data_IF_237816043166
#
_entry.id   IF_237816043166
#
_cell.length_a   1.000
_cell.length_b   1.000
_cell.length_c   1.000
_cell.angle_alpha   90.00
_cell.angle_beta   90.00
_cell.angle_gamma   90.00
#
_symmetry.space_group_name_H-M   'P 1'
#
loop_
_entity.id
_entity.type
_entity.pdbx_description
1 polymer ?
#
# COMPACT_ATOMS: atom_id res chain seq x y z
N UNK A 1 -15.51 46.14 19.50
CA UNK A 1 -14.76 45.66 20.32
C UNK A 1 -14.12 44.39 20.36
N UNK A 2 -13.54 44.30 19.24
CA UNK A 2 -12.97 42.99 18.15
C UNK A 2 -11.57 42.78 18.59
N UNK A 3 -11.27 42.36 20.11
CA UNK A 3 -10.50 42.28 20.43
C UNK A 3 -9.84 40.08 20.87
N UNK A 4 -10.53 39.62 19.89
CA UNK A 4 -10.16 38.02 19.84
C UNK A 4 -8.69 37.79 18.96
N UNK A 5 -8.10 38.53 19.54
CA UNK A 5 -6.60 37.72 18.56
C UNK A 5 -6.42 36.49 19.29
N UNK A 6 -6.49 36.22 17.96
CA UNK A 6 -5.85 34.72 17.80
C UNK A 6 -4.46 34.75 17.98
N UNK A 7 -3.73 34.69 18.76
CA UNK A 7 -1.97 34.68 19.58
C UNK A 7 -2.07 33.47 19.90
N UNK A 8 -2.75 32.63 19.77
CA UNK A 8 -2.94 31.11 20.04
C UNK A 8 -2.79 30.24 18.87
N UNK A 9 -2.23 31.27 17.54
CA UNK A 9 -1.28 30.32 16.57
C UNK A 9 -0.06 30.29 16.72
N UNK A 10 0.43 30.62 18.38
CA UNK A 10 1.98 30.04 18.46
C UNK A 10 2.09 28.25 18.80
N UNK A 11 3.02 28.14 17.61
CA UNK A 11 3.32 26.49 17.52
C UNK A 11 2.15 25.58 18.16
N UNK A 12 1.18 24.87 16.93
CA UNK A 12 1.14 23.78 16.35
C UNK A 12 1.74 23.32 15.39
N UNK A 13 3.02 23.54 15.54
CA UNK A 13 4.04 23.34 14.44
C UNK A 13 4.87 23.09 14.44
N UNK A 14 5.15 22.60 16.15
CA UNK A 14 6.54 22.09 16.17
C UNK A 14 6.57 20.67 16.43
N UNK A 15 5.80 19.86 15.36
CA UNK A 15 5.87 18.36 15.05
C UNK A 15 6.82 17.90 14.04
N UNK A 16 6.88 18.21 13.25
CA UNK A 16 7.83 18.52 11.91
C UNK A 16 8.99 18.82 12.00
N UNK A 17 10.35 18.66 12.13
CA UNK A 17 11.59 19.35 11.31
C UNK A 17 11.98 18.90 10.18
N UNK A 18 10.72 18.81 8.84
CA UNK A 18 10.55 18.02 7.72
C UNK A 18 9.97 19.50 7.15
N UNK A 19 10.59 19.82 6.03
CA UNK A 19 9.98 20.69 4.70
C UNK A 19 8.58 19.61 4.80
N UNK A 20 7.77 20.88 3.61
CA UNK A 20 6.56 20.40 3.02
C UNK A 20 7.27 19.04 1.57
N UNK A 21 7.85 19.34 1.12
CA UNK A 21 8.39 18.34 0.16
C UNK A 21 9.17 17.12 0.60
N UNK A 22 9.58 17.12 1.57
CA UNK A 22 10.19 15.97 2.43
C UNK A 22 9.13 15.19 3.03
N UNK A 23 7.94 16.04 3.90
CA UNK A 23 7.01 15.43 4.12
C UNK A 23 6.53 14.45 3.39
N UNK A 24 5.66 15.21 1.96
CA UNK A 24 5.06 14.55 0.95
C UNK A 24 5.66 13.54 0.12
N UNK A 25 7.14 13.52 0.41
CA UNK A 25 7.90 12.42 -0.35
C UNK A 25 7.57 11.07 0.71
N UNK A 26 7.57 11.44 2.01
CA UNK A 26 7.65 10.57 3.00
C UNK A 26 5.86 9.92 2.97
N UNK A 27 5.38 10.68 2.70
CA UNK A 27 4.02 10.39 2.62
C UNK A 27 3.17 9.30 1.40
N UNK A 28 4.06 9.58 0.54
CA UNK A 28 4.18 9.07 -0.86
C UNK A 28 4.39 7.76 -0.64
N UNK A 29 6.02 8.06 0.20
CA UNK A 29 6.76 6.01 -0.34
C UNK A 29 6.17 5.38 1.22
N UNK A 30 4.81 5.75 2.01
CA UNK A 30 4.14 5.18 2.97
C UNK A 30 3.25 4.73 2.34
N UNK A 31 2.49 5.45 1.45
CA UNK A 31 1.30 4.65 0.53
C UNK A 31 1.70 3.62 -0.49
N UNK A 32 3.36 3.99 -0.90
CA UNK A 32 3.99 3.16 -1.94
C UNK A 32 4.07 1.61 -0.56
N UNK A 33 4.63 1.46 0.33
CA UNK A 33 5.17 0.16 1.22
C UNK A 33 3.44 -0.34 1.56
N UNK A 34 2.24 0.34 1.77
CA UNK A 34 1.14 0.08 2.01
C UNK A 34 0.42 -0.68 0.68
N UNK A 35 0.41 -0.24 -0.61
CA UNK A 35 0.32 -0.88 -1.70
C UNK A 35 1.07 -2.05 -1.73
N UNK A 36 2.29 -2.06 -1.82
CA UNK A 36 3.20 -3.41 -2.03
C UNK A 36 2.75 -4.68 -0.96
N UNK A 37 2.83 -4.09 0.05
CA UNK A 37 2.34 -4.88 1.47
C UNK A 37 0.97 -5.55 1.01
N UNK A 38 -0.05 -4.89 0.73
CA UNK A 38 -1.22 -5.40 0.52
C UNK A 38 -1.20 -6.67 -0.60
N UNK A 39 -0.70 -6.36 -1.99
CA UNK A 39 -0.35 -7.08 -2.71
C UNK A 39 0.45 -8.12 -2.19
N UNK A 40 1.07 -8.17 -1.70
CA UNK A 40 2.00 -9.36 -1.38
C UNK A 40 1.29 -10.21 -0.59
N UNK A 41 0.08 -9.76 0.26
CA UNK A 41 -0.98 -10.63 0.75
C UNK A 41 -1.74 -10.73 -0.25
N UNK A 42 -2.36 -10.34 -0.72
CA UNK A 42 -2.96 -10.49 -2.13
C UNK A 42 -2.71 -11.52 -2.46
N UNK A 43 -1.47 -11.79 -3.03
CA UNK A 43 -0.87 -13.27 -3.73
C UNK A 43 0.15 -14.01 -3.23
N UNK A 44 -0.12 -13.74 -1.85
CA UNK A 44 0.46 -14.77 -1.19
C UNK A 44 2.04 -14.62 -0.58
N UNK A 45 2.47 -13.46 -1.01
CA UNK A 45 3.92 -13.60 -0.79
C UNK A 45 4.30 -13.23 0.36
N UNK A 46 5.35 -13.61 1.22
CA UNK A 46 5.54 -13.32 2.57
C UNK A 46 4.44 -13.21 3.26
N UNK A 47 3.87 -14.23 3.15
CA UNK A 47 2.26 -14.53 3.90
C UNK A 47 2.12 -14.60 5.75
N UNK A 48 3.94 -15.23 5.74
CA UNK A 48 4.04 -14.59 7.22
C UNK A 48 3.85 -13.07 8.00
N UNK A 49 4.11 -12.30 7.28
CA UNK A 49 4.72 -10.69 7.83
C UNK A 49 3.80 -9.77 6.64
N UNK A 50 3.20 -10.30 5.97
CA UNK A 50 2.52 -9.23 4.84
C UNK A 50 1.45 -8.79 5.15
N UNK A 51 0.74 -9.59 6.28
CA UNK A 51 -0.31 -8.67 6.84
C UNK A 51 0.18 -7.94 8.32
N UNK A 52 0.99 -7.62 9.01
CA UNK A 52 1.53 -7.51 10.14
C UNK A 52 2.28 -5.97 9.45
N UNK A 53 3.08 -6.46 8.15
CA UNK A 53 3.49 -5.22 7.64
C UNK A 53 2.77 -4.31 7.00
N UNK A 54 1.39 -4.91 6.70
CA UNK A 54 0.10 -3.95 6.03
C UNK A 54 -0.46 -3.02 7.08
N UNK A 55 -0.95 -3.86 8.10
CA UNK A 55 -1.05 -3.26 9.72
C UNK A 55 -0.29 -2.29 9.88
N UNK A 56 0.80 -2.32 9.66
CA UNK A 56 1.52 -1.08 10.74
C UNK A 56 1.64 0.00 9.55
N UNK A 57 1.80 -0.08 8.31
CA UNK A 57 1.53 0.89 7.44
C UNK A 57 0.29 1.98 7.24
N UNK A 58 -0.67 0.94 7.27
CA UNK A 58 -1.94 1.49 7.12
C UNK A 58 -2.01 2.51 8.39
N UNK A 59 -1.50 2.02 9.63
CA UNK A 59 -1.68 2.79 10.87
C UNK A 59 -1.05 4.01 10.45
N UNK A 60 -0.01 4.41 9.95
CA UNK A 60 0.89 5.70 9.48
C UNK A 60 0.44 6.81 9.32
N UNK A 61 -0.45 6.17 7.96
CA UNK A 61 -0.75 6.78 6.65
C UNK A 61 -1.28 7.86 6.90
N UNK A 62 -2.15 7.74 8.22
CA UNK A 62 -3.61 8.61 8.57
C UNK A 62 -3.31 9.70 9.59
N UNK A 63 -1.77 9.62 10.23
CA UNK A 63 -1.18 11.11 10.24
C UNK A 63 0.09 11.72 9.73
N UNK A 64 -0.05 12.94 10.09
CA UNK A 64 1.15 14.20 8.92
C UNK A 64 2.50 13.45 9.50
N UNK A 65 3.12 13.19 8.80
CA UNK A 65 4.62 12.73 9.00
C UNK A 65 5.59 12.95 9.73
N UNK A 66 6.31 12.69 10.59
CA UNK A 66 6.81 13.11 11.67
C UNK A 66 8.80 12.51 10.82
N UNK A 67 10.04 13.11 11.95
CA UNK A 67 11.30 13.05 11.50
C UNK A 67 11.64 11.44 11.12
N UNK A 68 10.72 10.59 12.03
CA UNK A 68 10.80 9.28 12.82
C UNK A 68 10.37 8.59 11.61
N UNK A 69 9.04 8.92 11.02
CA UNK A 69 8.66 8.41 9.48
C UNK A 69 9.51 8.02 8.51
N UNK A 70 10.08 9.39 8.08
CA UNK A 70 11.24 9.54 7.45
C UNK A 70 12.63 8.17 7.33
N UNK A 71 12.82 7.78 8.16
CA UNK A 71 13.89 6.75 9.13
C UNK A 71 12.79 5.43 8.57
N UNK A 72 11.77 5.31 8.90
CA UNK A 72 11.07 3.74 8.63
C UNK A 72 10.57 3.79 7.86
N UNK A 73 10.39 4.98 6.81
CA UNK A 73 9.86 4.58 4.96
C UNK A 73 11.46 3.86 4.48
N UNK A 74 13.01 4.69 4.99
CA UNK A 74 13.76 4.05 4.16
C UNK A 74 14.10 2.86 4.60
N UNK A 75 13.76 2.18 6.03
CA UNK A 75 13.99 0.89 6.58
C UNK A 75 12.84 0.01 5.62
N UNK A 76 11.62 0.12 5.60
CA UNK A 76 10.59 -0.30 4.95
C UNK A 76 10.69 -0.31 3.56
N UNK A 77 11.17 0.21 2.89
CA UNK A 77 11.80 0.47 1.55
C UNK A 77 13.25 -0.50 1.02
N UNK A 78 14.33 -0.75 2.55
CA UNK A 78 15.22 -1.50 1.93
C UNK A 78 14.48 -2.79 2.41
N UNK A 79 13.81 -2.84 3.36
CA UNK A 79 13.28 -4.26 3.35
C UNK A 79 12.71 -4.94 2.37
N UNK A 80 11.66 -4.17 1.45
CA UNK A 80 10.60 -4.67 -0.27
C UNK A 80 11.92 -5.09 -0.90
N UNK A 81 13.05 -4.25 -0.83
CA UNK A 81 14.41 -4.47 -1.67
C UNK A 81 14.81 -6.30 -1.37
N UNK A 82 15.11 -6.39 0.16
CA UNK A 82 16.24 -7.38 0.66
C UNK A 82 14.96 -8.04 0.23
N UNK A 83 13.65 -8.66 0.23
CA UNK A 83 12.65 -9.81 0.27
C UNK A 83 12.62 -9.84 -1.29
N UNK A 84 12.80 -9.24 -2.22
CA UNK A 84 12.69 -8.83 -3.65
C UNK A 84 11.05 -8.99 -3.94
N UNK A 85 9.86 -8.28 -2.99
CA UNK A 85 8.73 -8.28 -2.59
C UNK A 85 8.08 -8.13 -4.31
N UNK A 86 8.67 -6.96 -4.80
CA UNK A 86 8.32 -6.64 -6.79
C UNK A 86 8.32 -7.75 -7.61
N UNK A 87 9.52 -8.39 -7.47
CA UNK A 87 9.83 -9.72 -8.27
C UNK A 87 8.79 -10.62 -7.80
N UNK A 88 8.60 -10.98 -6.71
CA UNK A 88 7.65 -12.21 -6.06
C UNK A 88 5.95 -11.78 -6.24
N UNK A 89 5.67 -10.97 -6.68
CA UNK A 89 4.74 -9.73 -6.83
C UNK A 89 3.87 -10.10 -7.84
N UNK A 90 5.28 -9.85 -9.02
CA UNK A 90 5.01 -9.87 -10.80
C UNK A 90 5.36 -11.37 -10.58
N UNK A 91 6.07 -12.31 -10.59
CA UNK A 91 5.84 -13.98 -10.90
C UNK A 91 4.36 -14.32 -10.31
N UNK A 92 4.05 -14.45 -9.29
CA UNK A 92 2.67 -14.48 -8.58
C UNK A 92 1.83 -13.98 -9.47
N UNK A 93 1.37 -12.75 -10.09
CA UNK A 93 0.71 -12.32 -10.91
C UNK A 93 0.91 -13.14 -12.05
N UNK A 94 1.72 -13.33 -12.65
CA UNK A 94 1.92 -13.85 -14.07
C UNK A 94 1.60 -15.27 -13.84
N UNK A 95 1.56 -16.11 -13.25
CA UNK A 95 1.22 -16.93 -13.11
C UNK A 95 0.01 -17.62 -13.04
N UNK A 96 -1.28 -16.74 -12.46
CA UNK A 96 -2.78 -16.31 -12.45
C UNK A 96 -3.16 -16.10 -13.84
N UNK A 97 -2.22 -14.87 -14.73
CA UNK A 97 -2.66 -14.34 -16.08
C UNK A 97 -2.33 -16.43 -16.95
N UNK A 98 -1.36 -17.10 -16.60
CA UNK A 98 -1.56 -18.09 -17.13
C UNK A 98 -2.50 -19.15 -17.07
N UNK A 99 -2.74 -19.14 -15.79
CA UNK A 99 -3.45 -20.12 -15.83
C UNK A 99 -5.02 -19.77 -15.93
N UNK A 100 -5.81 -18.45 -15.81
CA UNK A 100 -6.64 -17.96 -16.76
C UNK A 100 -7.05 -18.27 -18.26
N UNK A 101 -5.78 -18.01 -18.65
CA UNK A 101 -5.55 -18.38 -20.08
C UNK A 101 -5.20 -20.35 -20.54
N UNK A 102 -5.71 -20.54 -19.91
CA UNK A 102 -5.83 -22.15 -19.86
C UNK A 102 -7.27 -22.80 -19.30
N UNK A 103 -7.38 -22.30 -18.76
CA UNK A 103 -9.05 -22.50 -18.65
C UNK A 103 -9.87 -22.72 -19.76
N UNK A 104 -10.17 -23.89 -20.27
CA UNK A 104 -11.13 -24.44 -21.15
C UNK A 104 -12.36 -23.60 -21.39
N UNK A 105 -12.79 -22.25 -21.96
CA UNK A 105 -13.96 -21.92 -22.04
C UNK A 105 -15.43 -22.67 -22.40
N UNK A 106 -15.83 -23.37 -21.03
CA UNK A 106 -17.25 -23.69 -21.18
C UNK A 106 -17.87 -22.88 -21.81
N UNK A 107 -18.59 -23.10 -22.97
CA UNK A 107 -19.40 -22.69 -23.73
C UNK A 107 -20.72 -23.70 -23.34
N UNK A 108 -21.10 -22.92 -22.30
CA UNK A 108 -22.46 -23.74 -21.97
C UNK A 108 -23.42 -23.63 -23.51
N UNK A 109 -23.42 -24.49 -24.39
CA UNK A 109 -23.92 -24.60 -24.76
C UNK A 109 -25.74 -25.64 -24.61
N UNK A 110 -26.46 -24.02 -24.64
CA UNK A 110 -27.82 -24.24 -24.47
C UNK A 110 -28.59 -24.82 -25.91
N UNK A 111 -28.57 -26.19 -25.71
CA UNK A 111 -28.80 -27.22 -27.39
C UNK A 111 -30.36 -26.52 -26.94
N UNK A 112 -31.30 -26.28 -27.99
CA UNK A 112 -32.06 -26.58 -28.37
C UNK A 112 -33.32 -27.58 -28.17
N UNK A 113 -34.16 -28.02 -26.88
CA UNK A 113 -35.08 -28.54 -27.05
C UNK A 113 -36.37 -28.32 -26.15
N UNK A 114 -37.52 -27.85 -27.38
CA UNK A 114 -38.60 -27.77 -27.36
C UNK A 114 -39.92 -28.42 -28.31
N UNK A 115 -39.66 -29.39 -28.92
CA UNK A 115 -40.20 -29.89 -29.42
C UNK A 115 -41.75 -30.45 -28.63
N UNK A 116 -42.84 -29.53 -28.36
CA UNK A 116 -44.44 -30.09 -28.51
C UNK A 116 -44.88 -29.01 -28.83
#
# INVERSE_FOLDING_TARGET
>A
MDGFGNVFQACSTCIAELSLEEAEDVSFKESWLTYFWRRAKVHGVEEDIAEDRLHFWISRSATSPTSHDAVDVERGLTELRKLGIEQQIWEASRREIDQSSSLPVQYSGEEEDTTL
#
